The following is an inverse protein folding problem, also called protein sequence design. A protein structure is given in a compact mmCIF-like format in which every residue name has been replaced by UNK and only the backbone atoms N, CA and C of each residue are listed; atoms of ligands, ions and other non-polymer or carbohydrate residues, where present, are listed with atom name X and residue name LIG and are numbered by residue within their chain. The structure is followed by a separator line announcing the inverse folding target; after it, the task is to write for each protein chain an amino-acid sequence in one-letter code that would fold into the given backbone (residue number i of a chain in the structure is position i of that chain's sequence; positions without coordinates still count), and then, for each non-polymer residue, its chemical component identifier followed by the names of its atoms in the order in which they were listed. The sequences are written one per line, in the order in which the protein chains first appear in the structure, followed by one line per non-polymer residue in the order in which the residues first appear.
data_IF_890393290624
#
_entry.id   IF_890393290624
#
_cell.length_a   1.000
_cell.length_b   1.000
_cell.length_c   1.000
_cell.angle_alpha   90.00
_cell.angle_beta   90.00
_cell.angle_gamma   90.00
#
_symmetry.space_group_name_H-M   'P 1'
#
loop_
_entity.id
_entity.type
_entity.pdbx_description
1 polymer ?
#
# COMPACT_ATOMS: atom_id res chain seq x y z
N UNK A 1 54.46 -34.26 -1.99
CA UNK A 1 53.42 -33.08 -1.67
C UNK A 1 52.16 -33.20 -2.87
N UNK A 2 51.04 -33.81 -2.67
CA UNK A 2 50.07 -33.76 -3.24
C UNK A 2 49.34 -32.60 -3.36
N UNK A 3 48.89 -31.75 -4.45
CA UNK A 3 48.49 -30.68 -4.62
C UNK A 3 46.83 -30.75 -4.69
N UNK A 4 46.17 -30.30 -3.27
CA UNK A 4 44.47 -30.62 -3.61
C UNK A 4 43.94 -29.84 -4.01
N UNK A 5 43.28 -29.95 -5.19
CA UNK A 5 42.07 -28.99 -6.15
C UNK A 5 41.06 -28.73 -5.79
N UNK A 6 41.17 -28.15 -5.17
CA UNK A 6 39.43 -27.44 -4.34
C UNK A 6 38.30 -27.33 -5.31
N UNK A 7 37.93 -27.51 -6.30
CA UNK A 7 36.63 -27.40 -7.18
C UNK A 7 35.99 -26.88 -6.00
N UNK A 8 35.91 -24.97 -6.11
CA UNK A 8 34.63 -24.55 -5.93
C UNK A 8 33.72 -24.33 -7.18
N UNK A 9 32.38 -25.64 -6.63
CA UNK A 9 31.33 -25.44 -7.47
C UNK A 9 30.47 -23.92 -7.28
N UNK A 10 30.23 -23.25 -8.24
CA UNK A 10 29.63 -21.82 -8.07
C UNK A 10 28.15 -22.39 -8.60
N UNK A 11 27.00 -22.66 -7.19
CA UNK A 11 26.02 -23.00 -7.77
C UNK A 11 25.44 -21.41 -8.29
N UNK A 12 25.05 -21.54 -9.27
CA UNK A 12 24.68 -20.44 -9.68
C UNK A 12 23.26 -20.53 -9.41
N UNK A 13 22.52 -19.75 -8.58
CA UNK A 13 20.95 -20.13 -8.26
C UNK A 13 20.16 -18.99 -9.23
N UNK A 14 19.64 -20.00 -10.17
CA UNK A 14 18.61 -19.55 -11.19
C UNK A 14 17.42 -19.02 -10.39
N UNK A 15 17.23 -17.27 -9.93
CA UNK A 15 16.17 -16.75 -9.89
C UNK A 15 15.21 -17.35 -10.91
N UNK A 16 14.27 -18.73 -10.88
CA UNK A 16 12.89 -18.30 -11.82
C UNK A 16 11.95 -17.90 -10.55
N UNK A 17 11.66 -16.99 -11.40
CA UNK A 17 10.48 -16.50 -10.63
C UNK A 17 9.34 -17.28 -9.82
N UNK A 18 9.84 -17.19 -8.89
CA UNK A 18 8.47 -17.72 -7.50
C UNK A 18 7.46 -16.96 -7.81
N UNK A 19 6.62 -17.28 -8.59
CA UNK A 19 5.02 -16.84 -9.13
C UNK A 19 4.34 -17.25 -7.91
N UNK A 20 4.39 -16.44 -6.86
CA UNK A 20 3.68 -16.75 -5.53
C UNK A 20 2.19 -17.14 -6.17
N UNK A 21 1.78 -18.47 -5.42
CA UNK A 21 0.41 -19.10 -5.71
C UNK A 21 -1.08 -17.86 -5.56
N UNK A 22 -1.62 -17.46 -6.03
CA UNK A 22 -3.23 -16.86 -6.74
C UNK A 22 -3.54 -17.43 -5.45
N UNK A 23 -4.09 -17.41 -4.33
CA UNK A 23 -4.40 -18.32 -3.30
C UNK A 23 -6.29 -17.87 -3.62
N UNK A 24 -6.82 -17.34 -4.00
CA UNK A 24 -8.57 -16.90 -3.46
C UNK A 24 -8.98 -15.71 -4.49
N UNK A 25 -8.40 -15.38 -5.82
CA UNK A 25 -9.06 -14.48 -6.56
C UNK A 25 -9.13 -13.28 -6.27
N UNK A 26 -8.15 -12.73 -5.23
CA UNK A 26 -7.81 -11.07 -4.64
C UNK A 26 -6.17 -10.94 -5.49
N UNK A 27 -6.68 -9.62 -5.98
CA UNK A 27 -5.43 -9.18 -6.40
C UNK A 27 -4.47 -8.42 -5.61
N UNK A 28 -3.24 -8.41 -5.55
CA UNK A 28 -2.32 -7.66 -4.78
C UNK A 28 -1.35 -6.42 -5.84
N UNK A 29 -0.95 -5.13 -5.31
CA UNK A 29 0.06 -4.89 -6.37
C UNK A 29 1.34 -4.56 -5.11
N UNK A 30 2.17 -4.18 -5.59
CA UNK A 30 3.32 -3.39 -4.95
C UNK A 30 4.07 -2.55 -5.70
N UNK A 31 3.93 -1.46 -5.43
CA UNK A 31 5.14 -0.43 -5.65
C UNK A 31 6.65 -0.77 -5.04
N UNK A 32 7.49 -0.61 -6.17
CA UNK A 32 8.72 -0.14 -5.32
C UNK A 32 9.09 1.12 -4.79
N UNK A 33 10.83 1.02 -4.26
CA UNK A 33 11.28 2.55 -4.77
C UNK A 33 11.77 2.72 -6.07
N UNK A 34 12.07 2.13 -7.10
CA UNK A 34 12.53 2.09 -8.19
C UNK A 34 11.00 2.62 -9.01
N UNK A 35 9.57 2.05 -8.80
CA UNK A 35 8.68 2.61 -9.49
C UNK A 35 8.24 1.78 -9.91
N UNK A 36 8.60 0.64 -9.98
CA UNK A 36 8.00 -0.35 -10.63
C UNK A 36 6.72 -1.13 -10.40
N UNK A 37 5.71 -1.19 -10.56
CA UNK A 37 4.48 -1.87 -10.00
C UNK A 37 4.54 -3.68 -10.55
N UNK A 38 4.57 -3.74 -9.58
CA UNK A 38 3.95 -5.65 -9.26
C UNK A 38 3.10 -6.20 -9.07
N UNK A 39 2.04 -7.20 -10.08
CA UNK A 39 0.86 -7.74 -9.62
C UNK A 39 0.80 -8.94 -8.97
N UNK A 40 0.97 -9.51 -7.69
CA UNK A 40 0.94 -11.18 -7.71
C UNK A 40 2.37 -11.10 -7.90
N UNK A 41 3.09 -10.92 -7.26
CA UNK A 41 4.64 -11.00 -7.62
C UNK A 41 5.53 -10.91 -9.02
N UNK A 42 4.53 -10.45 -10.30
CA UNK A 42 4.74 -10.37 -11.51
C UNK A 42 4.54 -8.42 -11.60
N UNK A 43 6.20 -8.46 -12.32
CA UNK A 43 6.30 -6.81 -12.63
C UNK A 43 5.22 -6.90 -13.92
N UNK A 44 4.20 -5.94 -14.01
CA UNK A 44 3.35 -5.31 -14.77
C UNK A 44 4.27 -3.74 -15.26
N UNK A 45 4.51 -3.00 -14.87
CA UNK A 45 4.94 -2.02 -14.95
C UNK A 45 6.66 -1.50 -14.56
N UNK A 46 7.42 -1.13 -15.85
CA UNK A 46 8.89 -0.76 -15.73
C UNK A 46 9.06 0.83 -14.56
N UNK A 47 8.14 1.55 -14.69
CA UNK A 47 7.42 2.48 -12.93
C UNK A 47 7.89 3.86 -13.09
N UNK A 48 7.55 4.57 -12.06
CA UNK A 48 7.15 5.37 -11.67
C UNK A 48 7.75 6.27 -10.87
N UNK A 49 8.08 7.48 -10.86
CA UNK A 49 8.89 8.32 -9.70
C UNK A 49 7.97 7.89 -8.30
N UNK A 50 7.64 6.69 -7.50
CA UNK A 50 6.97 6.37 -6.44
C UNK A 50 6.86 6.80 -5.37
N UNK A 51 5.41 7.73 -5.04
CA UNK A 51 5.15 7.72 -3.67
C UNK A 51 4.51 6.72 -3.15
N UNK A 52 3.37 6.19 -3.51
CA UNK A 52 2.07 5.83 -3.41
C UNK A 52 1.05 5.12 -3.97
N UNK A 53 0.50 3.88 -3.73
CA UNK A 53 -0.46 3.03 -4.53
C UNK A 53 -1.36 2.49 -4.14
N UNK A 54 -3.12 2.97 -4.84
CA UNK A 54 -4.11 2.35 -4.93
C UNK A 54 -4.31 1.50 -5.65
N UNK A 55 -5.56 0.36 -5.36
CA UNK A 55 -6.65 -0.32 -6.21
C UNK A 55 -7.82 -0.56 -5.96
N UNK A 56 -8.28 -0.60 -7.35
CA UNK A 56 -10.07 -0.92 -6.59
C UNK A 56 -10.69 -1.39 -8.32
N UNK A 57 -11.75 -2.34 -8.05
CA UNK A 57 -12.19 -2.82 -9.31
C UNK A 57 -11.05 -3.16 -10.63
N UNK A 58 -10.86 -2.68 -11.42
CA UNK A 58 -9.96 -3.04 -12.48
C UNK A 58 -8.82 -2.49 -12.70
N UNK A 59 -8.76 -1.66 -11.83
CA UNK A 59 -7.17 -0.82 -12.11
C UNK A 59 -6.70 -0.26 -10.53
N UNK A 60 -5.53 0.27 -10.84
CA UNK A 60 -4.75 0.63 -10.08
C UNK A 60 -4.34 2.19 -10.22
N UNK A 61 -3.42 2.65 -9.12
CA UNK A 61 -3.19 4.06 -9.44
C UNK A 61 -1.63 4.30 -8.47
N UNK A 62 -1.08 4.95 -9.45
CA UNK A 62 0.11 5.41 -8.89
C UNK A 62 0.30 6.85 -8.45
N UNK A 63 0.61 7.02 -7.42
CA UNK A 63 0.68 8.55 -6.93
C UNK A 63 2.69 8.94 -6.89
N UNK A 64 3.13 9.81 -7.60
CA UNK A 64 4.58 9.94 -7.72
C UNK A 64 4.95 11.27 -7.02
N UNK A 65 5.76 10.93 -6.66
CA UNK A 65 7.28 12.08 -5.81
C UNK A 65 6.84 13.65 -6.43
N UNK A 66 6.74 13.45 -7.71
CA UNK A 66 6.74 14.48 -8.42
C UNK A 66 5.60 15.22 -8.96
N UNK A 67 4.14 14.47 -8.34
CA UNK A 67 2.61 14.66 -8.05
C UNK A 67 1.67 14.42 -8.61
N UNK A 68 2.46 13.87 -9.98
CA UNK A 68 1.92 12.87 -11.17
C UNK A 68 1.29 11.60 -10.53
N UNK A 69 -0.50 11.66 -11.22
CA UNK A 69 -1.30 10.49 -10.66
C UNK A 69 -1.47 9.59 -12.48
N UNK A 70 -1.02 8.00 -12.13
CA UNK A 70 -1.40 7.58 -13.15
C UNK A 70 -2.31 6.43 -12.73
N UNK A 71 -3.33 5.86 -13.78
CA UNK A 71 -4.03 4.94 -13.55
C UNK A 71 -4.05 3.71 -14.69
N UNK A 72 -3.57 2.64 -14.33
CA UNK A 72 -3.21 1.44 -14.96
C UNK A 72 -2.15 1.95 -16.19
N UNK A 73 -1.35 2.91 -16.06
CA UNK A 73 -0.30 2.99 -16.92
C UNK A 73 -0.86 4.40 -17.52
N UNK A 74 -1.54 4.71 -17.44
CA UNK A 74 -1.99 6.39 -18.18
C UNK A 74 -1.72 7.03 -17.46
N UNK A 75 -0.87 8.66 -17.63
CA UNK A 75 -1.47 9.63 -16.99
C UNK A 75 -2.56 10.47 -16.85
N UNK A 76 -3.12 10.20 -15.42
CA UNK A 76 -4.88 11.35 -15.88
C UNK A 76 -4.81 12.59 -15.06
N UNK A 77 -3.51 12.76 -14.30
CA UNK A 77 -3.76 13.94 -13.52
C UNK A 77 -1.55 14.37 -12.91
N UNK A 78 -2.07 15.69 -12.83
CA UNK A 78 -0.82 16.65 -11.89
C UNK A 78 -1.19 17.55 -11.38
N UNK A 79 0.23 17.53 -10.30
CA UNK A 79 0.10 19.10 -9.64
C UNK A 79 0.25 18.78 -8.14
N UNK A 80 0.03 17.67 -7.80
CA UNK A 80 -0.06 17.32 -6.25
C UNK A 80 1.06 17.26 -4.99
N UNK A 81 1.46 18.19 -4.39
CA UNK A 81 2.02 18.03 -3.29
C UNK A 81 2.00 16.37 -2.80
N UNK A 82 1.67 15.57 -2.95
CA UNK A 82 1.23 14.51 -2.72
C UNK A 82 1.72 13.58 -1.11
N UNK A 83 1.14 12.93 -0.39
CA UNK A 83 1.12 12.18 0.72
C UNK A 83 1.29 10.89 0.31
N UNK A 84 -0.27 10.90 -0.01
CA UNK A 84 -0.87 9.22 -0.17
C UNK A 84 -1.86 9.10 -1.26
N UNK A 85 -2.42 7.92 -1.68
CA UNK A 85 -3.63 7.87 -2.50
C UNK A 85 -4.16 6.83 -2.38
N UNK A 86 -5.56 6.95 -2.54
CA UNK A 86 -6.82 6.12 -2.64
C UNK A 86 -7.78 6.17 -4.02
N UNK A 87 -8.26 4.92 -3.71
CA UNK A 87 -9.20 4.34 -4.85
C UNK A 87 -10.49 3.73 -4.26
N UNK A 88 -11.64 4.05 -5.11
CA UNK A 88 -12.87 3.42 -5.36
C UNK A 88 -12.47 2.81 -6.62
N UNK A 89 -13.84 2.26 -6.86
CA UNK A 89 -14.40 1.78 -8.18
C UNK A 89 -14.85 3.23 -8.79
N UNK A 90 -14.99 3.93 -8.76
CA UNK A 90 -15.29 5.29 -9.27
C UNK A 90 -14.79 7.01 -8.98
N UNK A 91 -14.11 6.55 -7.98
CA UNK A 91 -13.00 7.40 -7.33
C UNK A 91 -11.77 7.46 -7.34
N UNK A 92 -10.76 9.00 -7.23
CA UNK A 92 -9.35 8.33 -6.98
C UNK A 92 -9.46 9.65 -5.91
N UNK A 93 -8.60 9.43 -4.73
CA UNK A 93 -8.32 10.69 -3.91
C UNK A 93 -6.89 10.80 -3.50
N UNK A 94 -6.86 11.59 -2.69
CA UNK A 94 -4.91 12.48 -2.72
C UNK A 94 -5.57 13.00 -1.67
N UNK A 95 -4.27 12.46 -0.68
CA UNK A 95 -3.72 13.22 0.54
C UNK A 95 -3.06 14.01 0.23
N UNK A 96 -2.76 15.32 0.12
CA UNK A 96 -1.45 16.24 0.00
C UNK A 96 -0.50 16.23 1.45
N UNK A 97 0.67 16.73 1.45
CA UNK A 97 1.75 17.03 2.31
C UNK A 97 1.19 17.88 3.70
N UNK A 98 0.11 19.07 2.57
CA UNK A 98 -0.24 20.39 3.06
C UNK A 98 -2.03 20.04 3.88
N UNK A 99 -2.05 18.63 4.20
CA UNK A 99 -3.49 18.01 4.75
C UNK A 99 -4.97 18.37 3.88
N UNK A 100 -4.62 18.87 2.46
CA UNK A 100 -5.97 18.67 1.62
C UNK A 100 -6.00 17.65 0.99
N UNK A 101 -7.18 16.96 0.85
CA UNK A 101 -7.89 15.92 -0.31
C UNK A 101 -8.33 16.35 -1.02
N UNK A 102 -8.37 15.73 -2.31
CA UNK A 102 -9.08 15.63 -3.34
C UNK A 102 -9.48 14.90 -3.87
N UNK A 103 -10.55 14.42 -4.42
CA UNK A 103 -11.42 13.61 -5.30
C UNK A 103 -11.70 14.04 -6.35
N UNK A 104 -10.97 13.07 -7.32
CA UNK A 104 -11.44 13.29 -9.00
C UNK A 104 -10.40 14.62 -9.26
N UNK A 105 -9.76 15.09 -8.85
CA UNK A 105 -9.03 16.61 -9.54
C UNK A 105 -9.16 17.84 -8.33
N UNK A 106 -10.25 17.70 -7.38
CA UNK A 106 -11.44 18.60 -6.85
C UNK A 106 -11.05 18.63 -5.57
N UNK A 107 -10.75 19.72 -4.72
CA UNK A 107 -10.31 19.69 -3.25
C UNK A 107 -12.39 19.33 -2.67
N UNK A 108 -11.59 18.53 -1.65
CA UNK A 108 -13.06 18.59 -0.71
C UNK A 108 -12.56 18.40 0.30
N UNK A 109 -12.35 18.36 1.05
CA UNK A 109 -11.43 19.19 2.19
C UNK A 109 -10.03 19.15 2.64
N UNK A 110 -9.76 20.01 4.15
CA UNK A 110 -8.24 20.13 4.22
C UNK A 110 -8.28 20.34 5.32
N UNK A 111 -6.95 20.76 6.37
CA UNK A 111 -6.83 21.09 7.35
C UNK A 111 -6.58 19.91 8.50
N UNK A 112 -5.96 18.57 7.68
CA UNK A 112 -5.26 17.42 8.04
C UNK A 112 -3.71 17.91 8.76
N UNK A 113 -3.26 17.12 9.72
CA UNK A 113 -2.08 16.81 9.81
C UNK A 113 -1.77 15.44 9.29
N UNK A 114 -1.26 15.10 7.85
CA UNK A 114 -1.36 14.28 7.16
C UNK A 114 -0.61 12.91 7.25
N UNK A 115 -1.00 12.06 7.59
CA UNK A 115 -0.19 10.68 7.46
C UNK A 115 -0.63 9.83 6.39
N UNK A 116 -1.38 9.26 6.30
CA UNK A 116 -2.14 8.44 4.99
C UNK A 116 -3.91 8.80 4.73
N UNK A 117 -4.18 7.53 3.80
CA UNK A 117 -5.62 7.72 3.39
C UNK A 117 -6.10 6.87 2.26
N UNK A 118 -6.84 6.07 2.85
CA UNK A 118 -7.96 5.34 2.36
C UNK A 118 -9.08 5.19 2.09
N UNK A 119 -10.10 4.58 1.08
CA UNK A 119 -11.67 4.55 0.62
C UNK A 119 -11.53 3.39 0.08
N UNK A 120 -13.11 3.15 0.72
CA UNK A 120 -13.87 2.13 0.04
C UNK A 120 -15.39 2.09 0.06
N UNK A 121 -16.26 1.86 -1.09
CA UNK A 121 -17.42 2.21 -1.15
C UNK A 121 -17.60 3.82 -1.83
N UNK A 122 -18.50 4.24 -0.93
CA UNK A 122 -18.37 5.68 -0.70
C UNK A 122 -18.00 6.62 0.08
N UNK A 123 -17.20 6.02 1.28
CA UNK A 123 -16.49 6.45 1.88
C UNK A 123 -14.61 6.74 1.67
N UNK A 124 -14.27 7.84 2.10
CA UNK A 124 -13.05 7.86 2.71
C UNK A 124 -12.47 7.93 3.81
N UNK A 125 -11.35 7.93 4.41
CA UNK A 125 -10.51 8.13 5.63
C UNK A 125 -8.96 8.40 5.83
N UNK A 126 -8.65 9.19 6.46
CA UNK A 126 -7.41 10.54 6.58
C UNK A 126 -7.19 9.93 7.90
N UNK A 127 -5.81 9.21 7.95
CA UNK A 127 -5.15 9.10 9.40
C UNK A 127 -4.26 10.20 9.30
N UNK A 128 -4.31 10.95 10.22
CA UNK A 128 -3.37 11.79 11.08
C UNK A 128 -2.32 11.45 11.78
N UNK A 129 -0.91 11.97 12.02
CA UNK A 129 0.20 11.93 12.20
C UNK A 129 0.11 12.06 13.90
N UNK A 130 -0.76 11.91 14.51
CA UNK A 130 -1.44 12.45 16.42
C UNK A 130 -2.16 11.00 16.21
N UNK A 131 -1.98 9.69 15.22
CA UNK A 131 -2.96 9.13 15.38
C UNK A 131 -4.67 8.82 14.86
N UNK A 132 -5.21 10.26 14.39
CA UNK A 132 -6.83 10.23 14.49
C UNK A 132 -6.87 9.74 12.99
N UNK A 133 -7.89 9.59 13.23
CA UNK A 133 -8.44 9.02 12.12
C UNK A 133 -9.99 9.49 11.90
N UNK A 134 -10.36 9.84 10.74
CA UNK A 134 -11.05 10.59 10.14
C UNK A 134 -12.06 9.84 8.89
N UNK A 135 -13.59 10.24 8.58
CA UNK A 135 -13.71 9.63 7.81
C UNK A 135 -14.85 10.58 7.20
N UNK A 136 -14.85 10.70 6.48
CA UNK A 136 -15.84 11.54 5.47
C UNK A 136 -15.51 13.14 5.82
N UNK A 137 -14.20 13.58 6.24
CA UNK A 137 -14.44 15.10 7.45
C UNK A 137 -14.79 14.70 8.69
N UNK A 138 -15.53 13.77 8.98
CA UNK A 138 -15.95 12.94 10.67
C UNK A 138 -14.46 12.56 11.14
N UNK A 139 -13.98 12.90 12.18
CA UNK A 139 -13.36 11.60 13.14
C UNK A 139 -14.05 10.69 13.87
N UNK A 140 -13.64 10.09 13.93
CA UNK A 140 -14.41 8.83 14.35
C UNK A 140 -13.38 7.95 15.23
N UNK A 141 -12.11 8.53 15.13
CA UNK A 141 -11.60 7.39 16.43
C UNK A 141 -9.98 8.31 16.75
N UNK A 142 -9.99 8.16 18.45
CA UNK A 142 -8.47 9.00 18.32
C UNK A 142 -7.24 7.85 19.04
N UNK A 143 -6.38 7.92 19.01
CA UNK A 143 -5.13 7.08 19.95
C UNK A 143 -4.36 6.10 19.05
N UNK A 144 -4.26 6.01 17.79
CA UNK A 144 -3.00 5.01 17.54
C UNK A 144 -1.83 6.17 16.81
N UNK A 145 -0.34 5.26 17.43
CA UNK A 145 0.57 5.72 16.49
C UNK A 145 0.47 5.48 15.55
N UNK A 146 -0.07 5.19 14.43
CA UNK A 146 -0.85 5.03 12.81
C UNK A 146 0.68 4.87 12.14
N UNK A 147 1.06 4.33 11.25
CA UNK A 147 1.82 4.50 10.12
C UNK A 147 0.78 4.53 8.72
N UNK A 148 -0.10 3.53 8.82
CA UNK A 148 -0.96 3.29 7.84
C UNK A 148 -2.30 3.20 7.57
N UNK A 149 -3.33 3.44 7.21
CA UNK A 149 -4.81 2.90 6.92
C UNK A 149 -5.22 2.25 5.96
N UNK A 150 -5.79 1.01 5.58
CA UNK A 150 -6.30 0.53 4.55
C UNK A 150 -8.32 0.47 4.51
N UNK A 151 -9.21 0.49 3.48
CA UNK A 151 -10.53 0.30 3.94
C UNK A 151 -10.84 -0.82 2.80
N UNK A 152 -11.80 -1.27 3.18
CA UNK A 152 -12.81 -2.26 2.54
C UNK A 152 -13.74 -2.42 3.41
N UNK A 153 -15.20 -2.69 2.36
CA UNK A 153 -16.58 -2.22 2.43
C UNK A 153 -16.70 -1.40 3.50
N UNK A 154 -17.33 -1.65 4.61
CA UNK A 154 -17.45 -1.03 5.57
C UNK A 154 -16.19 -1.11 6.85
N UNK A 155 -15.36 -1.50 6.75
CA UNK A 155 -14.50 -2.00 7.14
C UNK A 155 -13.12 -0.58 7.56
N UNK A 156 -12.68 -0.22 7.80
CA UNK A 156 -11.59 -0.05 7.95
C UNK A 156 -10.15 -0.75 8.83
N UNK A 157 -8.54 -0.56 8.29
CA UNK A 157 -7.61 -1.69 9.09
C UNK A 157 -6.64 -0.38 9.51
N UNK A 158 -6.23 -0.71 10.28
CA UNK A 158 -5.24 0.60 10.95
C UNK A 158 -3.79 -0.22 11.18
N UNK A 159 -2.56 0.24 10.67
CA UNK A 159 -1.16 -0.61 10.87
C UNK A 159 -0.72 0.27 12.09
N UNK A 160 0.14 -0.04 13.36
CA UNK A 160 0.73 0.98 14.23
C UNK A 160 1.97 0.86 13.83
N UNK A 161 2.88 2.03 14.68
CA UNK A 161 4.32 2.25 14.72
C UNK A 161 4.81 0.84 14.77
N UNK A 162 4.01 0.10 16.11
CA UNK A 162 4.48 -0.94 16.92
C UNK A 162 4.06 -2.03 15.96
N UNK A 163 3.30 -2.06 14.58
CA UNK A 163 3.31 -3.41 13.90
C UNK A 163 1.99 -3.79 13.86
N UNK A 164 1.17 -3.67 15.00
CA UNK A 164 -0.18 -4.29 15.67
C UNK A 164 -0.74 -3.56 14.43
N UNK A 165 -2.15 -4.40 13.81
CA UNK A 165 -3.16 -4.32 13.42
C UNK A 165 -4.66 -4.29 14.01
N UNK A 166 -5.50 -3.45 13.72
CA UNK A 166 -6.64 -3.00 14.14
C UNK A 166 -7.54 -2.64 13.14
N UNK A 167 -8.78 -3.71 13.31
CA UNK A 167 -10.28 -3.30 12.30
C UNK A 167 -10.68 -2.76 13.18
N UNK A 168 -11.48 -1.78 12.62
CA UNK A 168 -12.30 -0.55 13.17
C UNK A 168 -12.32 -0.31 14.52
N UNK A 169 -10.74 -0.17 15.00
CA UNK A 169 -10.31 0.43 16.58
C UNK A 169 -10.21 -1.14 17.30
N UNK A 170 -11.00 -2.20 16.53
CA UNK A 170 -10.25 -3.72 17.71
C UNK A 170 -8.80 -4.12 17.28
N UNK A 171 -8.14 -4.39 17.56
CA UNK A 171 -6.94 -5.19 17.52
C UNK A 171 -7.03 -6.72 17.15
N UNK A 172 -6.93 -6.65 16.09
CA UNK A 172 -6.55 -8.07 15.26
C UNK A 172 -5.53 -9.09 14.87
N UNK A 173 -4.64 -8.18 15.10
CA UNK A 173 -3.07 -8.85 15.22
C UNK A 173 -1.58 -8.01 15.60
N UNK A 174 -0.63 -8.79 16.59
CA UNK A 174 0.12 -8.29 17.55
C UNK A 174 1.32 -7.90 16.76
N UNK A 175 2.12 -7.71 16.14
CA UNK A 175 2.78 -7.05 15.26
C UNK A 175 3.74 -7.59 14.53
N UNK A 176 3.79 -6.29 13.18
CA UNK A 176 4.97 -6.85 12.13
C UNK A 176 6.29 -5.85 11.98
N UNK A 177 7.16 -5.59 11.50
CA UNK A 177 7.45 -4.54 11.58
C UNK A 177 7.01 -3.88 9.61
N UNK A 178 5.77 -3.53 10.01
CA UNK A 178 5.59 -3.42 8.64
C UNK A 178 5.32 -1.36 8.34
N UNK A 179 5.17 -1.26 7.03
CA UNK A 179 5.26 0.04 6.50
C UNK A 179 3.92 0.36 5.86
N UNK A 180 3.20 -0.53 5.59
CA UNK A 180 2.07 -0.28 4.74
C UNK A 180 0.93 -1.42 4.66
N UNK A 181 -0.21 -1.04 4.57
CA UNK A 181 -1.30 -2.15 4.84
C UNK A 181 -2.64 -1.38 3.61
N UNK A 182 -2.94 -2.56 3.25
CA UNK A 182 -4.25 -2.87 2.07
C UNK A 182 -4.95 -3.54 2.51
N UNK A 183 -6.36 -2.96 1.85
CA UNK A 183 -7.21 -4.23 2.59
C UNK A 183 -8.57 -4.54 1.21
N UNK A 184 -8.99 -6.03 1.07
CA UNK A 184 -9.99 -6.18 -0.15
C UNK A 184 -10.59 -7.19 0.02
N UNK A 185 -11.69 -7.22 0.26
CA UNK A 185 -12.43 -8.75 -0.38
C UNK A 185 -12.45 -9.52 1.46
N UNK A 186 -12.56 -8.76 2.42
CA UNK A 186 -12.86 -9.10 3.92
C UNK A 186 -11.53 -9.41 4.50
N UNK A 187 -10.12 -9.18 4.05
CA UNK A 187 -8.76 -9.60 4.19
C UNK A 187 -7.69 -8.13 4.52
N UNK A 188 -6.79 -8.41 5.03
CA UNK A 188 -5.79 -7.32 5.27
C UNK A 188 -4.21 -8.04 4.79
N UNK A 189 -3.87 -6.72 3.89
CA UNK A 189 -2.49 -7.11 3.38
C UNK A 189 -1.66 -6.42 3.99
N UNK A 190 -0.20 -7.00 4.16
CA UNK A 190 0.65 -5.82 4.93
C UNK A 190 1.99 -6.35 4.06
N UNK A 191 2.40 -5.13 3.77
CA UNK A 191 4.16 -4.63 3.53
C UNK A 191 5.04 -4.35 4.34
N UNK A 192 6.12 -5.98 4.92
CA UNK A 192 7.07 -5.18 5.85
C UNK A 192 7.99 -4.14 5.45
N UNK A 193 8.74 -3.83 5.85
CA UNK A 193 9.81 -2.94 5.57
C UNK A 193 11.22 -3.56 4.92
N UNK A 194 11.33 -4.85 5.24
CA UNK A 194 11.87 -5.63 4.05
C UNK A 194 11.27 -6.26 2.90
N UNK A 195 10.66 -6.06 2.76
CA UNK A 195 9.58 -6.19 1.65
C UNK A 195 8.34 -7.47 1.66
N UNK A 196 8.45 -7.85 2.69
CA UNK A 196 7.67 -9.02 2.74
C UNK A 196 6.17 -9.40 2.64
N UNK A 197 5.69 -9.69 1.58
CA UNK A 197 4.21 -9.84 2.07
C UNK A 197 3.46 -10.76 2.68
N UNK A 198 2.11 -10.56 3.58
CA UNK A 198 1.51 -11.16 4.68
C UNK A 198 0.31 -10.68 3.85
N UNK A 199 -1.10 -11.59 4.19
CA UNK A 199 -2.60 -11.69 4.25
C UNK A 199 -2.90 -12.36 5.51
N UNK A 200 -3.28 -11.52 6.14
CA UNK A 200 -4.11 -12.14 7.21
C UNK A 200 -3.34 -12.82 8.41
N UNK A 201 -2.44 -12.20 7.93
CA UNK A 201 -0.92 -12.82 8.75
C UNK A 201 0.04 -13.81 8.84
N UNK A 202 -0.52 -14.52 7.42
CA UNK A 202 0.07 -15.78 6.61
C UNK A 202 1.06 -15.12 5.52
N UNK A 203 2.35 -15.24 5.68
CA UNK A 203 3.49 -14.73 4.65
C UNK A 203 2.86 -15.54 3.11
N UNK A 204 2.34 -14.63 2.38
CA UNK A 204 2.34 -14.89 0.91
C UNK A 204 3.39 -14.66 -0.35
N UNK A 205 4.42 -13.78 0.18
CA UNK A 205 5.45 -13.59 -0.88
C UNK A 205 6.96 -13.03 0.27
N UNK A 206 7.97 -13.31 -0.09
CA UNK A 206 9.29 -13.40 0.26
C UNK A 206 9.72 -11.94 -0.15
N UNK A 207 9.50 -11.12 -1.30
CA UNK A 207 9.05 -9.88 -0.91
C UNK A 207 10.16 -9.09 -2.33
N UNK A 208 9.68 -7.80 -2.64
CA UNK A 208 10.66 -7.03 -3.80
C UNK A 208 11.18 -4.97 -2.90
N UNK A 209 11.17 -5.03 -1.81
CA UNK A 209 11.45 -4.00 -1.53
C UNK A 209 10.75 -2.74 -2.26
N UNK A 210 9.17 -3.31 -1.55
CA UNK A 210 8.21 -1.96 -2.01
C UNK A 210 8.41 -0.78 -1.26
N UNK A 211 8.18 0.45 -1.50
CA UNK A 211 7.23 1.53 -1.00
C UNK A 211 5.77 1.31 -0.27
N UNK A 212 4.68 0.59 -1.00
CA UNK A 212 3.37 1.13 -1.14
C UNK A 212 2.74 -0.28 -1.59
N UNK A 213 2.01 -0.71 -1.26
CA UNK A 213 0.73 -1.99 -1.58
C UNK A 213 -0.84 -1.56 -1.62
N UNK A 214 -0.89 -2.31 -2.00
CA UNK A 214 -2.52 -2.59 -2.92
C UNK A 214 -3.00 -3.45 -3.07
N UNK A 215 -4.67 -3.69 -2.81
CA UNK A 215 -5.22 -4.81 -3.12
C UNK A 215 -6.59 -4.83 -3.52
N UNK A 216 -7.34 -5.20 -4.88
CA UNK A 216 -8.80 -5.14 -4.87
C UNK A 216 -9.04 -6.58 -5.41
#
# INVERSE_FOLDING_TARGET
MKYLLTFFAIMTILLVGMKAPTLDGSTWYILTEAGKVFENGSKIDDGYGALDIAASGSDWYVLTKAGKVYKTGTKIDEGYSGMGIAATDTDWYILTKAGKVFKNGNKIDEDYAPQDIAAAGNDWYVLTRAGKVFKNGNKIDDDYAGVAIAADGIDWYLLTESGKIFKNGNKVDEGYDGKDIAAAHGDWYLLTADGRVFKNGLKIDEGYGGVGIAAR
#
